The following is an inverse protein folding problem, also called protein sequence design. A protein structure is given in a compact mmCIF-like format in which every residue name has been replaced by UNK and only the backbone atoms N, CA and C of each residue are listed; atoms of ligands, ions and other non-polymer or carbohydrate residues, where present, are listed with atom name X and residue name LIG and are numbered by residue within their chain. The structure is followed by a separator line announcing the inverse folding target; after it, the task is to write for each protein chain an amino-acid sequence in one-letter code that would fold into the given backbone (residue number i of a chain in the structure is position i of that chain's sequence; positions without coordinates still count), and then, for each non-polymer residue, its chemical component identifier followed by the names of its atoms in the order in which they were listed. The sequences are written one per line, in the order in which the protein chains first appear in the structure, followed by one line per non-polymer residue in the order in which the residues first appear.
data_IF_065420133379
#
_entry.id   IF_065420133379
#
_cell.length_a   1.000
_cell.length_b   1.000
_cell.length_c   1.000
_cell.angle_alpha   90.00
_cell.angle_beta   90.00
_cell.angle_gamma   90.00
#
_symmetry.space_group_name_H-M   'P 1'
#
loop_
_entity.id
_entity.type
_entity.pdbx_description
1 polymer ?
#
# COMPACT_ATOMS: atom_id res chain seq x y z
N UNK A 1 32.15 29.82 -19.60
CA UNK A 1 30.87 30.12 -18.67
C UNK A 1 31.64 29.27 -17.97
N UNK A 2 32.40 29.25 -16.68
CA UNK A 2 32.73 28.46 -15.39
C UNK A 2 31.96 27.87 -14.76
N UNK A 3 30.79 26.75 -14.61
CA UNK A 3 29.50 26.06 -14.14
C UNK A 3 30.41 26.73 -12.47
N UNK A 4 29.47 26.72 -11.90
CA UNK A 4 29.74 26.81 -10.42
C UNK A 4 30.33 25.52 -9.71
N UNK A 5 31.34 25.25 -8.58
CA UNK A 5 31.69 23.85 -8.56
C UNK A 5 30.44 23.54 -7.52
N UNK A 6 29.05 24.18 -7.42
CA UNK A 6 27.96 23.44 -6.67
C UNK A 6 27.19 22.85 -7.35
N UNK A 7 27.11 22.37 -8.66
CA UNK A 7 26.73 22.07 -9.53
C UNK A 7 26.74 20.56 -9.89
N UNK A 8 28.62 19.91 -9.05
CA UNK A 8 29.34 18.90 -9.21
C UNK A 8 28.87 18.02 -8.70
N UNK A 9 28.31 18.55 -7.14
CA UNK A 9 28.02 17.28 -5.79
C UNK A 9 26.13 17.74 -5.68
N UNK A 10 26.34 16.42 -5.15
CA UNK A 10 24.84 16.06 -4.56
C UNK A 10 24.89 16.87 -3.26
N UNK A 11 23.67 17.34 -3.05
CA UNK A 11 23.02 18.15 -1.78
C UNK A 11 23.02 17.12 -0.46
N UNK A 12 22.95 16.00 -0.43
CA UNK A 12 23.12 14.84 0.92
C UNK A 12 24.52 14.15 0.37
N UNK A 13 25.35 13.78 0.88
CA UNK A 13 26.47 12.57 0.46
C UNK A 13 27.24 11.88 1.72
N UNK A 14 27.58 11.10 1.73
CA UNK A 14 28.62 10.49 2.62
C UNK A 14 29.79 11.04 2.86
N UNK A 15 29.81 10.69 4.46
CA UNK A 15 31.02 11.73 4.71
C UNK A 15 32.26 11.04 4.43
N UNK A 16 33.80 11.74 4.16
CA UNK A 16 34.52 11.05 3.97
C UNK A 16 34.52 11.04 1.72
N UNK A 17 33.58 11.57 1.08
CA UNK A 17 33.59 11.43 -0.15
C UNK A 17 33.76 12.64 -0.48
N UNK A 18 35.23 13.37 -1.33
CA UNK A 18 34.75 14.88 -1.71
C UNK A 18 35.09 15.43 -3.21
N UNK A 19 35.53 14.31 -3.98
CA UNK A 19 35.68 14.10 -5.54
C UNK A 19 34.60 14.72 -5.71
N UNK A 20 34.69 15.88 -7.05
CA UNK A 20 33.60 15.88 -7.48
C UNK A 20 32.95 15.50 -8.59
N UNK A 21 31.99 14.83 -8.82
CA UNK A 21 31.34 13.51 -9.54
C UNK A 21 31.31 13.96 -11.05
N UNK A 22 32.05 13.13 -12.05
CA UNK A 22 32.44 13.20 -13.27
C UNK A 22 31.33 12.92 -14.06
N UNK A 23 30.74 14.10 -15.08
CA UNK A 23 29.74 13.42 -16.50
C UNK A 23 30.23 12.88 -17.14
N UNK A 24 29.62 11.75 -17.90
CA UNK A 24 29.30 10.56 -18.82
C UNK A 24 28.45 10.61 -19.75
N UNK A 25 28.88 10.14 -21.03
CA UNK A 25 27.48 9.86 -21.07
C UNK A 25 27.49 8.26 -20.74
N UNK A 26 26.20 7.87 -20.65
CA UNK A 26 25.96 6.23 -21.07
C UNK A 26 26.49 5.55 -21.95
N UNK A 27 26.66 5.80 -23.45
CA UNK A 27 27.22 5.06 -24.51
C UNK A 27 28.75 5.05 -24.22
N UNK A 28 29.20 5.46 -23.35
CA UNK A 28 30.78 5.55 -23.31
C UNK A 28 31.10 4.68 -22.26
N UNK A 29 30.35 4.31 -21.17
CA UNK A 29 30.79 3.28 -19.93
C UNK A 29 29.84 1.84 -20.05
N UNK A 30 28.98 2.05 -21.33
CA UNK A 30 28.52 0.69 -21.42
C UNK A 30 28.29 0.08 -22.67
N UNK A 31 27.90 -1.69 -22.43
CA UNK A 31 27.68 -1.66 -23.93
C UNK A 31 26.06 -1.92 -23.63
N UNK A 32 25.37 -2.41 -24.97
CA UNK A 32 24.38 -2.21 -25.41
C UNK A 32 23.84 -3.27 -26.32
N UNK A 33 22.74 -3.86 -25.74
CA UNK A 33 22.27 -5.24 -26.73
C UNK A 33 20.69 -4.93 -26.20
N UNK A 34 19.86 -6.14 -26.89
CA UNK A 34 18.65 -6.51 -26.73
C UNK A 34 18.43 -7.70 -26.13
N UNK A 35 17.23 -7.94 -25.55
CA UNK A 35 16.48 -9.00 -25.30
C UNK A 35 15.74 -9.50 -26.33
N UNK A 36 15.59 -10.91 -26.94
CA UNK A 36 14.73 -11.50 -27.85
C UNK A 36 13.60 -12.36 -27.33
N UNK A 37 13.33 -11.89 -28.39
CA UNK A 37 12.02 -13.15 -28.70
C UNK A 37 10.73 -14.41 -28.35
N UNK A 38 10.49 -13.27 -27.03
CA UNK A 38 9.33 -13.78 -26.15
C UNK A 38 8.59 -13.31 -25.77
N UNK A 39 7.39 -13.65 -25.53
CA UNK A 39 5.91 -12.64 -24.92
C UNK A 39 4.88 -13.39 -23.80
N UNK A 40 4.04 -13.19 -23.46
CA UNK A 40 3.22 -13.49 -22.15
C UNK A 40 2.15 -14.86 -22.66
N UNK A 41 2.28 -15.22 -23.83
CA UNK A 41 1.52 -16.28 -24.60
C UNK A 41 2.44 -17.69 -24.22
N UNK A 42 4.27 -17.21 -24.51
CA UNK A 42 5.35 -18.06 -23.93
C UNK A 42 5.41 -18.59 -22.55
N UNK A 43 4.57 -18.00 -21.25
CA UNK A 43 4.87 -18.50 -20.39
C UNK A 43 4.36 -20.01 -19.58
N UNK A 44 5.17 -20.69 -19.26
CA UNK A 44 4.32 -21.35 -18.60
C UNK A 44 4.74 -21.83 -16.94
N UNK A 45 4.79 -23.12 -16.60
CA UNK A 45 4.22 -22.78 -14.62
C UNK A 45 5.65 -23.11 -14.59
N UNK A 46 6.66 -24.00 -15.57
CA UNK A 46 7.82 -24.52 -15.21
C UNK A 46 8.74 -24.65 -16.53
N UNK A 47 10.01 -24.31 -16.10
CA UNK A 47 11.29 -24.01 -17.33
C UNK A 47 11.90 -23.33 -16.91
N UNK A 48 12.45 -22.66 -17.78
CA UNK A 48 13.95 -21.90 -17.98
C UNK A 48 13.01 -20.06 -17.47
N UNK A 49 13.97 -19.64 -16.28
CA UNK A 49 13.42 -18.53 -15.55
C UNK A 49 13.52 -17.45 -16.70
N UNK A 50 13.03 -16.25 -17.05
CA UNK A 50 12.78 -15.23 -17.51
C UNK A 50 11.75 -13.91 -17.44
N UNK A 51 12.78 -12.71 -18.08
CA UNK A 51 12.02 -11.36 -17.61
C UNK A 51 11.39 -11.29 -18.51
N UNK A 52 10.22 -10.92 -18.62
CA UNK A 52 9.38 -9.75 -19.58
C UNK A 52 9.43 -8.05 -19.24
N UNK A 53 9.39 -7.68 -20.34
CA UNK A 53 9.47 -6.13 -19.78
C UNK A 53 8.64 -5.63 -19.11
N UNK A 54 7.16 -6.12 -19.06
CA UNK A 54 6.32 -5.83 -17.82
C UNK A 54 6.29 -6.22 -16.35
N UNK A 55 7.63 -7.26 -16.19
CA UNK A 55 8.13 -6.89 -14.98
C UNK A 55 8.10 -5.77 -14.19
N UNK A 56 8.58 -5.11 -14.63
CA UNK A 56 9.55 -3.80 -14.56
C UNK A 56 8.42 -2.58 -13.86
N UNK A 57 6.92 -2.76 -14.45
CA UNK A 57 5.99 -2.02 -14.27
C UNK A 57 5.05 -2.70 -12.81
N UNK A 58 5.23 -4.03 -12.58
CA UNK A 58 3.64 -5.18 -11.98
C UNK A 58 4.83 -5.35 -10.87
N UNK A 59 6.20 -5.11 -10.97
CA UNK A 59 6.88 -6.16 -9.36
C UNK A 59 8.44 -5.07 -9.62
N UNK A 60 8.35 -3.70 -9.46
CA UNK A 60 9.54 -3.31 -9.50
C UNK A 60 10.34 -3.35 -8.51
N UNK A 61 12.29 -3.74 -9.04
CA UNK A 61 12.80 -3.77 -7.80
C UNK A 61 14.41 -3.12 -8.09
N UNK A 62 14.81 -2.76 -7.36
CA UNK A 62 16.17 -1.89 -8.33
C UNK A 62 16.90 -3.06 -8.85
N UNK A 63 17.37 -4.30 -7.72
CA UNK A 63 18.11 -5.99 -7.72
C UNK A 63 16.88 -6.73 -7.87
N UNK A 64 17.03 -7.41 -9.58
CA UNK A 64 16.32 -8.67 -9.78
C UNK A 64 17.02 -9.86 -9.13
N UNK A 65 16.59 -10.64 -7.75
CA UNK A 65 17.41 -11.73 -7.50
C UNK A 65 16.53 -12.91 -7.67
N UNK A 66 15.71 -12.95 -7.96
CA UNK A 66 14.36 -13.88 -8.08
C UNK A 66 13.65 -13.99 -9.09
N UNK A 67 13.09 -14.67 -9.80
CA UNK A 67 12.31 -14.83 -11.31
C UNK A 67 11.19 -15.77 -10.95
N UNK A 68 9.85 -15.22 -11.07
CA UNK A 68 9.12 -16.41 -10.81
C UNK A 68 8.63 -16.75 -11.99
N UNK A 69 8.47 -16.50 -13.35
CA UNK A 69 8.25 -16.77 -14.64
C UNK A 69 8.99 -17.47 -15.67
N UNK A 70 8.39 -18.41 -16.25
CA UNK A 70 9.36 -19.52 -16.59
C UNK A 70 8.81 -19.84 -18.64
N UNK A 71 9.67 -20.14 -18.89
CA UNK A 71 9.13 -20.30 -20.27
C UNK A 71 9.99 -21.54 -20.84
N UNK A 72 9.41 -22.12 -22.03
CA UNK A 72 10.61 -23.05 -22.73
C UNK A 72 11.78 -22.40 -23.47
N UNK A 73 12.83 -22.57 -23.62
CA UNK A 73 13.92 -21.90 -24.00
C UNK A 73 13.70 -22.18 -25.18
N UNK A 74 14.44 -21.28 -26.56
CA UNK A 74 14.30 -21.59 -27.71
C UNK A 74 15.57 -20.88 -28.24
N UNK A 75 16.40 -21.77 -29.24
CA UNK A 75 16.94 -20.74 -30.18
C UNK A 75 17.03 -19.88 -30.21
N UNK A 76 18.65 -18.89 -29.96
CA UNK A 76 18.72 -17.70 -30.25
C UNK A 76 18.17 -16.87 -28.93
N UNK A 77 18.12 -17.46 -27.69
CA UNK A 77 17.38 -16.95 -26.70
C UNK A 77 18.95 -16.00 -26.25
N UNK A 78 18.38 -14.90 -25.32
CA UNK A 78 19.31 -14.28 -24.63
C UNK A 78 19.27 -14.27 -23.19
N UNK A 79 20.26 -14.54 -22.82
CA UNK A 79 20.86 -14.77 -21.32
C UNK A 79 21.28 -13.94 -20.61
N UNK A 80 20.82 -13.61 -19.60
CA UNK A 80 21.51 -13.18 -18.39
C UNK A 80 23.10 -13.33 -18.00
N UNK A 81 24.15 -12.60 -18.25
CA UNK A 81 25.30 -13.11 -17.30
C UNK A 81 25.60 -12.88 -15.81
N UNK A 82 24.89 -11.75 -15.51
CA UNK A 82 24.70 -11.42 -14.16
C UNK A 82 25.40 -9.91 -13.90
N UNK A 83 24.59 -8.66 -13.48
CA UNK A 83 25.18 -7.69 -13.33
C UNK A 83 24.89 -6.75 -14.50
N UNK A 84 23.81 -7.18 -15.91
CA UNK A 84 23.19 -6.30 -16.88
C UNK A 84 21.87 -5.72 -15.95
N UNK A 85 22.02 -4.50 -16.09
CA UNK A 85 20.68 -3.16 -16.20
C UNK A 85 20.27 -3.19 -17.47
N UNK A 86 18.41 -3.88 -17.01
CA UNK A 86 17.47 -3.66 -18.21
C UNK A 86 16.56 -2.56 -18.29
N UNK A 87 16.53 -2.28 -19.20
CA UNK A 87 15.32 -0.71 -19.38
C UNK A 87 14.71 -1.13 -20.19
N UNK A 88 12.85 -1.19 -19.66
CA UNK A 88 11.80 -1.19 -20.87
C UNK A 88 12.43 -0.62 -22.35
N UNK A 89 12.22 -1.38 -23.36
CA UNK A 89 12.17 -0.48 -24.98
C UNK A 89 10.60 -0.24 -25.12
N UNK A 90 9.18 -0.83 -24.56
CA UNK A 90 8.10 -0.15 -24.70
C UNK A 90 7.86 -0.38 -23.27
N UNK A 91 6.18 0.59 -23.21
CA UNK A 91 5.26 1.28 -21.99
C UNK A 91 4.33 1.78 -22.49
N UNK A 92 3.61 2.54 -21.79
CA UNK A 92 2.23 3.04 -21.64
C UNK A 92 2.28 4.38 -21.51
N UNK A 93 3.12 4.89 -20.62
CA UNK A 93 3.59 6.18 -20.59
C UNK A 93 5.30 6.24 -20.58
N UNK A 94 5.45 7.50 -21.14
CA UNK A 94 6.96 8.17 -20.81
C UNK A 94 7.69 7.87 -19.83
N UNK A 95 6.99 8.14 -18.59
CA UNK A 95 7.35 8.22 -16.95
C UNK A 95 7.76 6.79 -16.84
N UNK A 96 6.48 5.50 -16.68
CA UNK A 96 7.04 4.16 -17.02
C UNK A 96 8.23 3.58 -17.24
N UNK A 97 7.91 4.19 -18.89
CA UNK A 97 9.38 3.34 -19.57
C UNK A 97 11.14 3.56 -19.30
N UNK A 98 10.88 4.63 -18.01
CA UNK A 98 12.14 5.25 -18.17
C UNK A 98 12.79 5.13 -16.75
N UNK A 99 12.36 3.84 -16.39
CA UNK A 99 12.86 2.98 -15.14
C UNK A 99 13.75 1.70 -15.61
N UNK A 100 14.66 1.67 -14.75
CA UNK A 100 15.71 0.20 -14.92
C UNK A 100 15.81 -0.43 -13.82
N UNK A 101 16.38 -2.01 -14.03
CA UNK A 101 16.83 -2.92 -12.67
C UNK A 101 17.73 -3.82 -13.19
N UNK A 102 18.74 -4.19 -12.41
CA UNK A 102 20.03 -5.36 -12.37
C UNK A 102 19.49 -6.57 -12.07
N UNK A 103 19.74 -6.97 -13.48
CA UNK A 103 19.34 -8.45 -13.06
C UNK A 103 20.77 -9.34 -12.44
N UNK A 104 20.74 -9.50 -11.43
CA UNK A 104 21.70 -10.37 -10.24
C UNK A 104 22.46 -11.85 -10.81
N UNK A 105 21.80 -11.96 -11.31
CA UNK A 105 21.87 -13.83 -11.33
C UNK A 105 21.99 -14.14 -13.02
N UNK A 106 22.79 -14.94 -13.07
CA UNK A 106 23.38 -15.43 -14.53
C UNK A 106 22.40 -16.72 -15.31
N UNK A 107 21.84 -16.40 -16.00
CA UNK A 107 20.89 -17.66 -16.53
C UNK A 107 19.58 -17.18 -16.93
N UNK A 108 19.10 -16.21 -16.77
CA UNK A 108 18.03 -15.88 -16.43
C UNK A 108 17.82 -15.20 -17.87
N UNK A 109 16.63 -15.93 -18.85
CA UNK A 109 16.54 -15.00 -20.14
C UNK A 109 16.02 -13.73 -20.10
N UNK A 110 16.53 -13.30 -20.99
CA UNK A 110 15.67 -11.85 -21.42
C UNK A 110 15.19 -11.78 -22.58
N UNK A 111 13.97 -11.31 -22.18
CA UNK A 111 12.55 -11.32 -23.04
C UNK A 111 12.65 -10.07 -23.80
N UNK A 112 11.74 -10.26 -25.55
CA UNK A 112 11.60 -9.23 -26.21
C UNK A 112 11.42 -7.69 -25.68
N UNK A 113 11.67 -6.43 -26.17
CA UNK A 113 11.19 -4.90 -25.39
C UNK A 113 12.18 -4.78 -24.07
N UNK A 114 13.46 -5.70 -23.90
CA UNK A 114 14.07 -4.86 -23.11
C UNK A 114 15.34 -4.55 -23.51
N UNK A 115 16.13 -3.04 -23.32
CA UNK A 115 16.88 -2.32 -23.31
C UNK A 115 17.88 -3.77 -22.66
N UNK A 116 19.37 -3.87 -22.82
CA UNK A 116 19.97 -4.01 -22.30
C UNK A 116 21.14 -3.67 -21.65
N UNK A 117 21.22 -3.36 -20.90
CA UNK A 117 22.75 -2.12 -20.58
C UNK A 117 23.66 -2.78 -19.87
N UNK A 118 25.18 -3.24 -20.51
CA UNK A 118 26.19 -3.58 -19.39
C UNK A 118 27.18 -2.84 -19.01
N UNK A 119 27.26 -2.10 -18.13
CA UNK A 119 28.58 -1.28 -17.61
C UNK A 119 29.92 -1.60 -17.47
N UNK A 120 30.78 -0.85 -17.68
CA UNK A 120 32.03 -1.58 -17.65
C UNK A 120 32.33 -1.87 -15.68
N UNK A 121 33.39 -2.62 -15.63
CA UNK A 121 33.91 -2.78 -14.56
C UNK A 121 34.51 -1.47 -13.25
N UNK A 122 34.23 -0.31 -13.83
CA UNK A 122 34.11 1.14 -13.39
C UNK A 122 32.94 1.75 -12.12
N UNK A 123 31.53 1.50 -13.24
CA UNK A 123 30.60 1.44 -12.48
C UNK A 123 30.09 0.42 -11.86
N UNK A 124 29.08 0.71 -11.12
CA UNK A 124 28.15 -0.46 -10.16
C UNK A 124 27.09 -0.29 -10.81
N UNK A 125 26.41 -1.31 -11.00
CA UNK A 125 25.01 -1.59 -12.17
C UNK A 125 23.74 -0.91 -11.30
N UNK A 126 23.95 -1.12 -9.94
CA UNK A 126 22.62 -0.64 -9.74
C UNK A 126 22.51 1.09 -9.00
N UNK A 127 23.75 1.23 -9.24
CA UNK A 127 23.95 3.10 -8.73
C UNK A 127 23.26 3.28 -10.91
N UNK A 128 23.90 2.51 -11.59
CA UNK A 128 23.47 2.89 -12.84
C UNK A 128 22.23 2.69 -13.23
N UNK A 129 21.19 1.63 -12.45
CA UNK A 129 19.88 1.30 -12.43
C UNK A 129 19.64 2.78 -11.97
N UNK A 130 19.95 3.07 -10.66
CA UNK A 130 19.34 4.31 -9.80
C UNK A 130 19.60 5.32 -10.67
N UNK A 131 20.37 5.50 -11.36
CA UNK A 131 20.43 6.86 -12.02
C UNK A 131 19.11 6.94 -13.52
N UNK A 132 19.20 5.84 -14.01
CA UNK A 132 18.60 5.61 -14.68
C UNK A 132 17.06 5.72 -14.48
N UNK A 133 16.96 5.23 -13.47
CA UNK A 133 15.13 5.51 -12.55
C UNK A 133 14.49 6.90 -11.95
N UNK A 134 16.00 7.84 -12.07
CA UNK A 134 15.58 9.01 -11.03
C UNK A 134 16.25 10.16 -11.76
N UNK A 135 15.76 10.91 -11.63
CA UNK A 135 16.70 12.73 -11.48
C UNK A 135 16.37 13.28 -12.89
N UNK A 136 17.42 13.67 -13.06
CA UNK A 136 17.86 14.46 -14.83
C UNK A 136 17.35 13.44 -15.56
N UNK A 137 18.25 11.96 -15.45
CA UNK A 137 18.51 11.27 -16.55
C UNK A 137 17.22 10.61 -16.89
N UNK A 138 16.46 10.56 -15.64
CA UNK A 138 15.03 9.63 -16.07
C UNK A 138 14.07 10.96 -16.47
N UNK A 139 13.59 12.12 -16.83
CA UNK A 139 13.41 12.98 -17.03
C UNK A 139 13.35 13.39 -18.09
N UNK A 140 15.10 13.03 -18.89
CA UNK A 140 15.08 13.33 -20.36
C UNK A 140 14.85 12.17 -20.88
N UNK A 141 15.12 10.80 -20.72
CA UNK A 141 14.50 9.57 -21.27
C UNK A 141 12.97 9.98 -21.34
N UNK A 142 12.64 10.20 -20.05
CA UNK A 142 11.10 10.13 -20.80
C UNK A 142 10.55 11.40 -21.65
N UNK A 143 11.38 12.26 -21.59
CA UNK A 143 11.18 13.14 -22.79
C UNK A 143 11.95 12.82 -24.23
N UNK A 144 12.87 11.67 -24.31
CA UNK A 144 12.34 10.53 -25.78
C UNK A 144 11.75 10.08 -26.13
N UNK A 145 11.03 9.44 -24.85
CA UNK A 145 10.03 8.35 -25.17
C UNK A 145 9.12 8.93 -26.20
N UNK A 146 9.05 7.95 -27.34
CA UNK A 146 7.97 7.71 -28.34
C UNK A 146 7.04 7.47 -28.84
N UNK A 147 6.05 8.04 -29.33
CA UNK A 147 4.45 7.13 -29.28
C UNK A 147 3.23 7.69 -28.16
N UNK A 148 2.31 7.36 -29.25
CA UNK A 148 0.74 8.07 -28.92
C UNK A 148 -0.15 7.10 -27.68
N UNK A 149 0.06 5.85 -28.36
CA UNK A 149 -0.50 4.93 -27.11
C UNK A 149 0.34 3.88 -26.77
N UNK A 150 1.28 3.66 -26.75
CA UNK A 150 2.55 2.85 -26.62
C UNK A 150 3.66 3.72 -27.21
N UNK A 151 4.45 3.64 -25.98
CA UNK A 151 5.62 4.97 -26.08
C UNK A 151 6.92 3.77 -26.24
N UNK A 152 7.78 4.22 -26.87
CA UNK A 152 9.15 3.35 -27.42
C UNK A 152 10.30 4.00 -26.83
N UNK A 153 11.39 3.30 -26.30
CA UNK A 153 12.67 3.80 -25.95
C UNK A 153 13.91 2.72 -26.29
N UNK A 154 14.73 3.32 -27.70
CA UNK A 154 16.15 2.81 -27.97
C UNK A 154 17.41 2.75 -27.17
N UNK A 155 17.81 2.03 -27.47
CA UNK A 155 19.43 1.83 -27.02
C UNK A 155 20.59 3.35 -27.35
N UNK A 156 19.93 3.96 -28.61
CA UNK A 156 20.57 5.04 -29.03
C UNK A 156 19.57 6.47 -27.67
N UNK A 157 18.59 6.23 -27.29
CA UNK A 157 18.38 7.12 -26.73
C UNK A 157 19.00 6.79 -25.46
N UNK A 158 19.31 5.58 -24.47
CA UNK A 158 19.63 5.48 -23.33
C UNK A 158 21.02 6.02 -23.84
N UNK A 159 22.09 5.46 -24.56
CA UNK A 159 23.16 5.56 -24.95
C UNK A 159 23.26 7.71 -25.02
N UNK A 160 22.65 8.07 -25.23
CA UNK A 160 22.81 9.41 -25.42
C UNK A 160 22.58 10.40 -24.12
N UNK A 161 22.16 9.49 -23.06
CA UNK A 161 22.06 10.48 -21.59
C UNK A 161 23.48 10.62 -21.31
N UNK A 162 23.04 11.50 -20.61
CA UNK A 162 24.48 12.54 -19.88
C UNK A 162 23.79 12.58 -18.37
N UNK A 163 25.29 11.73 -17.16
CA UNK A 163 25.05 11.29 -16.39
C UNK A 163 25.70 11.96 -15.44
N UNK A 164 26.14 12.03 -13.87
CA UNK A 164 27.05 12.24 -13.22
C UNK A 164 27.15 11.06 -12.22
N UNK A 165 29.18 10.51 -12.40
CA UNK A 165 29.16 9.60 -11.44
C UNK A 165 30.02 9.93 -10.60
N UNK A 166 30.10 9.31 -9.26
CA UNK A 166 31.15 9.56 -8.23
C UNK A 166 32.33 8.01 -8.59
N UNK A 167 33.23 8.36 -7.73
CA UNK A 167 34.11 6.98 -7.92
C UNK A 167 32.74 5.93 -7.82
N UNK A 168 33.48 4.40 -8.15
CA UNK A 168 32.82 3.41 -7.85
C UNK A 168 32.83 2.77 -6.62
N UNK A 169 33.49 3.39 -5.69
CA UNK A 169 33.34 2.52 -4.31
C UNK A 169 32.19 3.99 -3.34
N UNK A 170 32.00 5.28 -3.97
CA UNK A 170 31.05 5.99 -3.43
C UNK A 170 29.64 5.46 -4.37
N UNK A 171 29.70 5.45 -5.26
CA UNK A 171 28.51 4.47 -6.29
C UNK A 171 28.00 2.88 -5.12
N UNK A 172 28.79 2.03 -4.64
CA UNK A 172 28.48 0.93 -3.94
C UNK A 172 27.51 1.41 -2.52
N UNK A 173 28.50 2.46 -2.26
CA UNK A 173 27.97 3.04 -1.14
C UNK A 173 26.33 3.48 -0.85
N UNK A 174 26.24 4.25 -1.81
CA UNK A 174 25.18 4.78 -2.29
C UNK A 174 24.05 3.44 -2.44
N UNK A 175 24.20 2.77 -3.72
CA UNK A 175 23.78 1.53 -3.87
C UNK A 175 23.17 0.94 -2.83
N UNK A 176 24.43 1.00 -1.77
CA UNK A 176 23.73 -0.43 -1.02
C UNK A 176 23.33 0.62 0.54
N UNK A 177 23.17 1.58 0.62
CA UNK A 177 21.89 2.34 1.06
C UNK A 177 20.36 1.76 0.76
N UNK A 178 20.46 2.40 -0.74
CA UNK A 178 19.01 1.99 -0.92
C UNK A 178 18.85 0.40 -1.31
N UNK A 179 19.69 -0.55 -1.29
CA UNK A 179 19.20 -1.95 -1.11
C UNK A 179 18.86 -2.28 0.43
N UNK A 180 19.47 -1.20 1.51
CA UNK A 180 18.67 -1.78 2.72
C UNK A 180 17.43 -1.03 2.88
N UNK A 181 17.19 -0.01 2.10
CA UNK A 181 15.77 0.91 2.24
C UNK A 181 14.83 -0.02 1.91
N UNK A 182 14.93 -1.10 0.34
CA UNK A 182 14.12 -1.66 -0.50
C UNK A 182 13.63 -2.74 0.46
N UNK A 183 15.08 -3.75 1.09
CA UNK A 183 14.64 -4.74 1.79
C UNK A 183 13.99 -3.86 3.20
N UNK A 184 14.08 -3.10 3.62
CA UNK A 184 13.43 -2.52 5.30
C UNK A 184 11.69 -2.60 4.41
N UNK A 185 11.56 -1.82 3.27
CA UNK A 185 10.02 -1.59 2.76
C UNK A 185 9.12 -3.14 2.45
N UNK A 186 10.36 -3.84 1.80
CA UNK A 186 9.53 -5.30 1.49
C UNK A 186 9.43 -6.15 2.64
N UNK A 187 10.04 -6.28 3.69
CA UNK A 187 9.77 -6.53 5.44
C UNK A 187 9.02 -6.23 5.87
N UNK A 188 8.50 -4.52 5.53
CA UNK A 188 7.43 -4.10 6.75
C UNK A 188 6.22 -4.24 5.50
N UNK A 189 6.22 -4.36 4.10
CA UNK A 189 4.83 -5.00 3.66
C UNK A 189 4.52 -6.09 3.55
N UNK A 190 5.37 -7.34 3.72
CA UNK A 190 5.09 -8.72 4.38
C UNK A 190 4.79 -8.48 5.59
N UNK A 191 4.86 -7.86 6.34
CA UNK A 191 4.73 -8.38 7.61
C UNK A 191 3.40 -7.86 7.81
N UNK A 192 3.06 -6.38 7.55
CA UNK A 192 1.22 -5.71 7.24
C UNK A 192 0.80 -6.99 6.52
N UNK A 193 0.73 -7.32 5.48
CA UNK A 193 0.08 -8.45 4.99
C UNK A 193 -0.29 -9.96 5.16
N UNK A 194 0.73 -10.21 6.12
CA UNK A 194 0.44 -11.00 7.08
C UNK A 194 -0.22 -11.08 8.52
N UNK A 195 -0.07 -9.92 9.23
CA UNK A 195 -0.61 -9.47 10.35
C UNK A 195 -2.23 -8.93 9.72
N UNK A 196 -2.56 -8.41 8.52
CA UNK A 196 -3.92 -8.51 7.75
C UNK A 196 -4.48 -10.02 8.14
N UNK A 197 -3.69 -10.50 7.20
CA UNK A 197 -4.40 -12.14 7.14
C UNK A 197 -4.23 -12.92 8.41
N UNK A 198 -3.63 -12.65 9.28
CA UNK A 198 -4.15 -13.00 11.16
C UNK A 198 -4.82 -12.53 11.75
N UNK A 199 -5.65 -11.10 11.49
CA UNK A 199 -6.33 -10.75 12.09
C UNK A 199 -7.68 -10.86 11.53
N UNK A 200 -8.12 -11.45 10.02
CA UNK A 200 -9.04 -12.06 9.14
C UNK A 200 -9.41 -13.37 9.63
N UNK A 201 -7.97 -14.17 9.87
CA UNK A 201 -8.35 -15.68 10.37
C UNK A 201 -8.57 -16.03 11.56
N UNK A 202 -8.29 -14.87 12.37
CA UNK A 202 -8.70 -14.63 14.25
C UNK A 202 -10.19 -14.14 14.07
N UNK A 203 -10.53 -13.02 13.48
CA UNK A 203 -11.75 -12.45 13.33
C UNK A 203 -12.94 -14.26 13.05
N UNK A 204 -12.34 -14.67 12.09
CA UNK A 204 -12.97 -15.87 11.61
C UNK A 204 -13.11 -16.94 12.61
N UNK A 205 -12.47 -17.01 13.40
CA UNK A 205 -12.28 -18.40 14.34
C UNK A 205 -12.39 -18.27 15.72
N UNK A 206 -12.42 -17.03 16.06
CA UNK A 206 -12.85 -15.83 17.02
C UNK A 206 -14.39 -15.73 17.80
N UNK A 207 -14.92 -16.11 17.15
CA UNK A 207 -16.52 -15.92 16.62
C UNK A 207 -16.96 -17.19 16.26
N UNK A 208 -18.00 -17.44 16.93
CA UNK A 208 -18.93 -18.80 16.67
C UNK A 208 -19.83 -18.31 15.39
N UNK A 209 -19.84 -19.46 14.88
CA UNK A 209 -20.06 -19.63 13.20
C UNK A 209 -21.63 -21.27 12.82
N UNK A 210 -22.40 -20.80 12.43
CA UNK A 210 -23.12 -21.72 12.30
C UNK A 210 -24.10 -22.40 13.16
N UNK A 211 -24.75 -21.11 14.06
CA UNK A 211 -25.27 -21.27 15.44
C UNK A 211 -24.79 -22.18 16.85
N UNK A 212 -23.24 -22.23 16.37
CA UNK A 212 -22.53 -22.38 17.33
C UNK A 212 -22.58 -21.39 18.67
N UNK A 213 -22.44 -21.86 19.62
CA UNK A 213 -22.34 -21.09 20.86
C UNK A 213 -20.71 -20.97 21.59
N UNK A 214 -19.62 -21.52 20.97
CA UNK A 214 -18.75 -21.06 21.06
C UNK A 214 -17.35 -21.33 19.99
N UNK A 215 -16.53 -20.29 19.96
CA UNK A 215 -15.95 -20.29 19.07
C UNK A 215 -14.96 -21.18 19.02
N UNK A 216 -13.92 -21.28 17.31
CA UNK A 216 -13.17 -22.44 17.32
C UNK A 216 -11.91 -22.41 18.93
N UNK A 217 -11.51 -21.24 18.43
CA UNK A 217 -10.12 -20.41 19.43
C UNK A 217 -10.96 -19.35 20.12
N UNK A 218 -10.63 -19.70 21.28
CA UNK A 218 -11.03 -19.25 22.44
C UNK A 218 -9.95 -19.62 24.02
N UNK A 219 -9.62 -17.98 24.48
CA UNK A 219 -8.56 -18.03 25.75
C UNK A 219 -9.09 -18.86 26.69
N UNK A 220 -7.47 -19.36 27.42
CA UNK A 220 -7.69 -20.03 28.37
C UNK A 220 -8.77 -19.66 29.45
N UNK A 221 -9.57 -20.12 30.07
CA UNK A 221 -10.18 -20.22 30.94
C UNK A 221 -11.51 -19.45 31.43
N UNK A 222 -12.24 -19.77 30.33
CA UNK A 222 -13.47 -18.71 29.32
C UNK A 222 -14.38 -20.22 28.86
N UNK A 223 -15.24 -20.86 29.95
CA UNK A 223 -15.86 -21.91 29.48
C UNK A 223 -17.38 -21.67 29.24
N UNK A 224 -17.77 -20.80 29.61
CA UNK A 224 -19.19 -20.93 29.46
C UNK A 224 -19.83 -20.21 28.19
N UNK A 225 -20.79 -21.17 27.65
CA UNK A 225 -21.25 -20.79 26.11
C UNK A 225 -21.94 -19.26 25.93
N UNK A 226 -21.48 -18.70 24.65
CA UNK A 226 -21.88 -17.16 24.45
C UNK A 226 -23.55 -17.43 24.43
N UNK A 227 -24.04 -16.84 24.55
CA UNK A 227 -25.46 -15.98 24.79
C UNK A 227 -25.63 -15.33 23.25
N UNK A 228 -26.88 -15.48 22.57
CA UNK A 228 -27.37 -15.16 21.44
C UNK A 228 -28.49 -13.71 21.77
N UNK A 229 -28.37 -12.59 21.66
CA UNK A 229 -28.65 -11.00 21.55
C UNK A 229 -29.54 -10.66 20.49
N UNK A 230 -30.06 -9.84 20.67
CA UNK A 230 -30.43 -8.47 19.59
C UNK A 230 -29.33 -7.70 19.95
N UNK A 231 -29.15 -7.02 19.11
CA UNK A 231 -27.96 -6.26 18.91
C UNK A 231 -28.93 -4.78 19.48
N UNK A 232 -30.21 -4.79 19.12
CA UNK A 232 -30.65 -3.58 20.19
C UNK A 232 -31.22 -3.59 21.57
N UNK A 233 -30.74 -5.03 21.92
CA UNK A 233 -31.20 -5.31 23.39
C UNK A 233 -29.61 -4.80 23.87
N UNK A 234 -28.44 -4.39 23.35
CA UNK A 234 -27.33 -4.53 23.98
C UNK A 234 -26.35 -3.28 23.29
N UNK A 235 -27.30 -2.81 22.41
CA UNK A 235 -26.24 -1.24 21.66
C UNK A 235 -28.02 -0.31 21.22
N UNK A 236 -27.71 0.55 21.55
CA UNK A 236 -28.57 1.87 20.69
C UNK A 236 -27.79 2.45 20.10
N UNK A 237 -28.55 2.31 18.70
CA UNK A 237 -28.31 3.23 17.82
C UNK A 237 -28.52 4.84 17.44
N UNK A 238 -27.93 5.66 17.56
CA UNK A 238 -28.42 7.09 17.74
C UNK A 238 -28.36 7.64 16.34
N UNK A 239 -29.10 8.06 15.25
CA UNK A 239 -28.77 8.93 14.50
C UNK A 239 -28.26 10.51 14.48
N UNK A 240 -27.52 10.43 13.67
CA UNK A 240 -26.78 12.17 13.24
C UNK A 240 -27.86 12.96 12.95
N UNK A 241 -27.31 13.90 12.33
CA UNK A 241 -28.28 14.68 11.81
C UNK A 241 -27.88 15.42 10.07
N UNK A 242 -29.48 15.43 9.57
CA UNK A 242 -29.38 16.51 8.19
C UNK A 242 -28.93 17.62 8.21
N UNK A 243 -28.16 18.14 7.78
CA UNK A 243 -27.70 19.46 7.28
C UNK A 243 -27.81 20.15 5.57
N UNK A 244 -28.97 21.36 6.31
CA UNK A 244 -29.25 22.70 4.73
C UNK A 244 -27.91 22.79 4.58
N UNK A 245 -27.57 22.89 2.84
CA UNK A 245 -26.48 23.91 2.60
C UNK A 245 -25.88 25.14 3.70
N UNK A 246 -27.66 25.81 3.89
CA UNK A 246 -27.06 27.50 5.19
C UNK A 246 -26.05 26.89 6.03
N UNK A 247 -26.72 25.69 6.53
CA UNK A 247 -26.35 25.59 8.00
C UNK A 247 -24.33 24.70 7.59
N UNK A 248 -23.94 24.45 6.86
CA UNK A 248 -22.38 24.01 6.35
C UNK A 248 -22.09 25.18 5.72
N UNK A 249 -21.00 25.79 6.55
CA UNK A 249 -19.87 26.90 6.48
C UNK A 249 -18.74 26.29 6.19
N UNK A 250 -17.62 27.37 5.38
CA UNK A 250 -16.52 27.19 5.33
C UNK A 250 -15.66 27.18 6.71
N UNK A 251 -16.11 28.04 7.60
CA UNK A 251 -15.30 27.84 9.11
C UNK A 251 -16.44 27.93 10.40
N UNK A 252 -16.14 27.24 11.02
CA UNK A 252 -17.22 27.51 12.73
C UNK A 252 -16.89 26.90 13.83
N UNK A 253 -17.63 26.60 14.62
CA UNK A 253 -17.52 26.14 15.92
C UNK A 253 -17.33 24.97 15.77
N UNK A 254 -18.16 24.42 15.44
CA UNK A 254 -17.92 22.49 15.16
C UNK A 254 -17.70 22.27 13.71
N UNK A 255 -17.06 21.55 13.57
CA UNK A 255 -16.85 20.41 12.50
C UNK A 255 -17.80 19.88 12.22
N UNK A 256 -18.46 19.87 11.05
CA UNK A 256 -19.09 18.50 10.91
C UNK A 256 -18.45 17.02 10.11
N UNK A 257 -18.72 16.37 11.06
CA UNK A 257 -18.22 14.73 10.47
C UNK A 257 -19.54 14.00 9.52
N UNK A 258 -18.85 13.91 8.80
CA UNK A 258 -19.07 12.84 7.49
C UNK A 258 -18.55 11.43 7.28
N UNK A 259 -19.22 10.66 6.17
CA UNK A 259 -18.74 9.16 6.18
C UNK A 259 -17.22 9.40 5.59
N UNK A 260 -17.46 10.45 4.73
CA UNK A 260 -15.88 10.68 4.08
C UNK A 260 -14.72 11.01 5.03
N UNK A 261 -15.05 11.83 5.80
CA UNK A 261 -13.92 12.21 6.78
C UNK A 261 -13.82 11.24 7.44
N UNK A 262 -13.83 9.80 7.97
CA UNK A 262 -13.19 8.52 8.46
C UNK A 262 -12.22 7.51 7.32
N UNK A 263 -11.96 8.36 6.28
CA UNK A 263 -11.74 8.16 5.01
C UNK A 263 -10.72 8.37 4.29
N UNK A 264 -10.76 9.52 3.40
CA UNK A 264 -10.09 10.18 2.36
C UNK A 264 -10.50 11.00 2.34
N UNK A 265 -11.22 11.74 3.04
CA UNK A 265 -11.73 13.28 2.42
C UNK A 265 -11.31 14.03 3.58
N UNK A 266 -10.27 15.09 3.53
CA UNK A 266 -9.30 15.76 4.74
C UNK A 266 -9.95 17.00 4.26
N UNK A 267 -11.25 17.64 3.42
CA UNK A 267 -12.25 18.48 3.56
C UNK A 267 -13.45 18.84 4.59
N UNK A 268 -13.25 19.55 5.05
CA UNK A 268 -14.35 19.92 6.72
C UNK A 268 -15.58 21.09 6.35
N UNK A 269 -16.56 20.72 6.32
CA UNK A 269 -17.68 21.89 6.83
C UNK A 269 -17.31 22.35 8.16
N UNK A 270 -17.89 23.12 8.63
CA UNK A 270 -18.36 23.88 9.99
C UNK A 270 -19.56 23.80 10.37
N UNK A 271 -20.25 24.32 10.94
CA UNK A 271 -21.86 25.10 11.65
C UNK A 271 -21.44 25.40 13.02
N UNK A 272 -22.41 26.28 13.10
CA UNK A 272 -21.99 27.21 14.54
C UNK A 272 -23.48 26.80 15.63
N UNK A 273 -24.12 25.93 14.91
CA UNK A 273 -25.29 25.30 15.68
C UNK A 273 -25.26 25.20 16.93
N UNK A 274 -26.03 25.15 17.80
CA UNK A 274 -26.16 24.73 19.08
C UNK A 274 -27.06 23.35 18.89
N UNK A 275 -26.90 22.52 19.39
CA UNK A 275 -27.80 21.42 18.91
C UNK A 275 -27.95 20.36 20.41
N UNK A 276 -28.54 19.31 20.80
CA UNK A 276 -28.88 18.42 21.66
C UNK A 276 -27.78 17.61 21.53
N UNK A 277 -27.14 17.13 22.98
CA UNK A 277 -26.04 16.69 22.66
C UNK A 277 -25.48 15.00 22.30
N UNK A 278 -27.08 14.58 21.92
CA UNK A 278 -26.87 13.23 21.39
C UNK A 278 -26.22 13.53 19.46
N UNK A 279 -26.45 14.58 18.99
CA UNK A 279 -25.94 14.74 17.75
C UNK A 279 -24.26 15.16 17.71
N UNK A 280 -23.41 15.42 19.03
CA UNK A 280 -22.38 15.48 19.46
C UNK A 280 -21.76 14.00 19.05
N UNK A 281 -20.10 13.83 18.55
CA UNK A 281 -19.72 12.49 18.93
C UNK A 281 -18.30 13.24 19.53
N UNK A 282 -17.57 12.76 20.50
CA UNK A 282 -16.67 13.25 21.64
C UNK A 282 -15.47 11.56 21.60
N UNK A 283 -14.44 12.21 21.77
CA UNK A 283 -12.83 11.29 21.76
C UNK A 283 -13.94 10.18 22.46
N UNK A 284 -13.46 9.22 21.73
CA UNK A 284 -13.94 7.58 22.25
C UNK A 284 -14.99 7.42 21.99
N UNK A 285 -16.01 8.02 21.28
CA UNK A 285 -16.94 7.86 21.05
C UNK A 285 -17.25 6.57 19.83
N UNK A 286 -18.32 5.47 19.73
CA UNK A 286 -18.08 4.35 18.94
C UNK A 286 -18.71 5.06 18.03
N UNK A 287 -18.71 4.88 16.73
CA UNK A 287 -19.70 5.60 15.96
C UNK A 287 -20.00 4.07 14.64
N UNK A 288 -20.87 4.35 13.77
CA UNK A 288 -20.81 3.61 12.67
C UNK A 288 -21.59 4.24 11.10
N UNK A 289 -20.18 4.44 10.15
CA UNK A 289 -21.21 4.64 9.07
C UNK A 289 -21.99 3.73 8.32
N UNK A 290 -23.19 4.05 7.82
CA UNK A 290 -23.56 2.96 7.37
C UNK A 290 -24.06 3.23 5.48
N UNK A 291 -23.91 4.50 5.00
CA UNK A 291 -23.54 5.26 3.40
C UNK A 291 -22.69 4.94 2.92
N UNK A 292 -22.76 4.68 1.51
CA UNK A 292 -21.48 4.25 0.87
C UNK A 292 -20.40 3.27 1.38
N UNK A 293 -19.18 4.04 2.16
CA UNK A 293 -18.59 2.58 2.76
C UNK A 293 -19.02 2.53 4.21
N UNK A 294 -19.48 1.39 4.70
CA UNK A 294 -19.72 1.11 6.27
C UNK A 294 -18.63 0.54 6.91
N UNK A 295 -19.33 0.74 8.47
CA UNK A 295 -18.34 0.23 9.63
C UNK A 295 -18.56 0.71 10.75
N UNK A 296 -17.92 -0.03 11.80
CA UNK A 296 -17.80 0.76 13.15
C UNK A 296 -16.13 1.67 13.49
N UNK A 297 -16.13 2.72 13.78
CA UNK A 297 -15.23 3.92 14.20
C UNK A 297 -15.39 4.22 15.55
N UNK A 298 -14.11 3.87 16.16
CA UNK A 298 -13.66 4.61 17.48
C UNK A 298 -13.41 6.29 16.88
N UNK A 299 -14.04 7.35 17.39
CA UNK A 299 -13.88 8.69 17.07
C UNK A 299 -12.90 8.93 17.69
N UNK A 300 -11.86 9.66 17.35
CA UNK A 300 -9.95 10.19 18.26
C UNK A 300 -9.97 11.83 18.21
N UNK A 301 -10.77 12.42 17.51
CA UNK A 301 -10.91 13.88 17.45
C UNK A 301 -11.33 14.74 18.55
N UNK A 302 -11.81 16.18 18.17
CA UNK A 302 -12.05 17.00 19.30
C UNK A 302 -13.90 16.54 18.59
N UNK A 303 -14.37 17.10 19.94
CA UNK A 303 -15.63 17.19 19.92
C UNK A 303 -16.42 18.00 18.43
N UNK A 304 -17.27 16.83 18.13
CA UNK A 304 -17.97 17.39 16.56
C UNK A 304 -19.34 17.42 16.21
N UNK A 305 -20.47 17.44 15.75
CA UNK A 305 -21.45 17.27 15.10
C UNK A 305 -20.94 16.41 14.09
N UNK A 306 -22.46 15.57 13.82
CA UNK A 306 -21.95 14.31 13.07
C UNK A 306 -23.29 14.29 11.92
N UNK A 307 -23.13 14.03 10.70
CA UNK A 307 -24.07 13.55 9.95
C UNK A 307 -24.99 12.53 9.99
N UNK A 308 -26.44 12.50 9.33
CA UNK A 308 -27.24 11.62 9.31
C UNK A 308 -26.73 10.04 8.81
N UNK A 309 -25.72 10.18 8.16
CA UNK A 309 -25.34 8.92 7.85
C UNK A 309 -24.22 8.15 8.71
N UNK A 310 -23.67 8.45 9.85
CA UNK A 310 -23.76 8.01 10.90
C UNK A 310 -24.39 7.96 11.95
N UNK A 311 -24.15 6.92 12.68
CA UNK A 311 -25.05 6.47 13.96
C UNK A 311 -23.86 6.42 15.00
N UNK A 312 -24.49 6.74 16.34
CA UNK A 312 -23.41 6.93 17.45
C UNK A 312 -24.08 6.13 18.11
N UNK A 313 -23.21 4.61 18.94
CA UNK A 313 -23.60 3.73 19.64
C UNK A 313 -23.36 4.13 20.51
N UNK A 314 -24.05 3.71 21.90
CA UNK A 314 -24.01 3.52 23.07
C UNK A 314 -24.41 2.35 23.13
N UNK A 315 -23.47 1.79 23.98
CA UNK A 315 -23.57 0.46 25.23
C UNK A 315 -24.27 0.13 25.78
N UNK A 316 -24.80 -0.62 26.11
CA UNK A 316 -25.36 -1.24 27.85
C UNK A 316 -23.66 -1.63 28.29
N UNK A 317 -23.77 -2.51 29.47
CA UNK A 317 -22.55 -2.51 30.63
C UNK A 317 -22.69 -3.85 30.39
N UNK A 318 -23.09 -4.91 29.40
CA UNK A 318 -23.14 -6.03 29.21
C UNK A 318 -22.29 -6.05 27.69
N UNK A 319 -22.19 -5.21 27.41
CA UNK A 319 -21.20 -5.35 25.57
C UNK A 319 -20.20 -4.19 25.78
N UNK A 320 -18.89 -4.91 25.84
CA UNK A 320 -17.64 -3.98 26.11
C UNK A 320 -17.66 -3.56 25.20
N UNK A 321 -16.80 -2.49 24.82
CA UNK A 321 -16.72 -1.54 23.83
C UNK A 321 -15.79 -1.88 22.38
N UNK A 322 -14.55 -2.51 22.97
CA UNK A 322 -13.29 -2.60 22.10
C UNK A 322 -13.86 -4.40 21.78
N UNK A 323 -14.97 -5.05 22.01
CA UNK A 323 -15.21 -6.23 21.69
C UNK A 323 -16.24 -5.93 20.20
N UNK A 324 -17.16 -4.99 20.80
CA UNK A 324 -18.47 -4.55 19.96
C UNK A 324 -17.98 -3.90 19.19
N UNK A 325 -16.63 -3.51 18.79
CA UNK A 325 -15.54 -2.74 17.35
C UNK A 325 -15.97 -4.23 16.63
N UNK A 326 -15.05 -5.13 17.13
CA UNK A 326 -14.73 -6.47 16.60
C UNK A 326 -15.86 -7.36 16.20
N UNK A 327 -17.07 -7.04 17.10
CA UNK A 327 -18.58 -7.82 16.42
C UNK A 327 -19.26 -7.07 15.14
N UNK A 328 -19.09 -5.89 15.34
CA UNK A 328 -19.40 -4.90 14.22
C UNK A 328 -18.58 -5.17 13.31
N UNK A 329 -17.06 -5.51 13.01
CA UNK A 329 -16.50 -5.62 11.48
C UNK A 329 -16.29 -6.84 11.14
N UNK A 330 -16.70 -8.07 12.12
CA UNK A 330 -17.34 -9.38 11.85
C UNK A 330 -18.61 -9.31 10.89
N UNK A 331 -19.58 -8.10 11.28
CA UNK A 331 -20.87 -8.58 10.71
C UNK A 331 -20.71 -7.75 9.51
N UNK A 332 -19.69 -6.87 9.31
CA UNK A 332 -19.37 -6.05 8.21
C UNK A 332 -18.73 -7.12 6.80
N UNK A 333 -17.71 -7.68 7.70
CA UNK A 333 -17.41 -8.90 6.89
C UNK A 333 -18.27 -10.08 6.03
N UNK A 334 -19.56 -10.33 6.97
CA UNK A 334 -19.86 -11.23 6.74
C UNK A 334 -21.11 -10.77 6.01
N UNK A 335 -21.87 -9.44 5.70
CA UNK A 335 -22.63 -8.44 4.87
C UNK A 335 -21.74 -8.46 3.38
N UNK A 336 -20.23 -8.40 3.40
CA UNK A 336 -19.66 -8.39 1.96
C UNK A 336 -19.30 -9.46 1.78
N UNK A 337 -19.17 -10.66 2.61
CA UNK A 337 -19.11 -11.59 1.87
C UNK A 337 -20.64 -12.19 1.37
N UNK A 338 -21.42 -11.91 1.62
CA UNK A 338 -22.73 -12.50 1.18
C UNK A 338 -23.30 -11.70 -0.05
N UNK A 339 -23.00 -10.71 -0.38
CA UNK A 339 -23.05 -9.52 -1.41
C UNK A 339 -23.04 -10.48 -3.14
N UNK A 340 -24.28 -10.84 -3.71
CA UNK A 340 -24.66 -11.56 -4.63
C UNK A 340 -25.00 -10.15 -5.45
N UNK A 341 -23.67 -9.60 -6.33
CA UNK A 341 -24.37 -8.54 -7.44
C UNK A 341 -24.70 -7.71 -7.37
N UNK A 342 -25.27 -6.85 -6.12
CA UNK A 342 -25.84 -5.82 -6.03
C UNK A 342 -24.79 -5.13 -6.07
N UNK A 343 -25.07 -3.90 -6.35
CA UNK A 343 -24.00 -2.74 -6.37
C UNK A 343 -23.94 -1.81 -5.03
N UNK A 344 -25.15 -2.15 -4.66
CA UNK A 344 -25.47 -1.45 -3.31
C UNK A 344 -26.01 -1.97 -1.77
N UNK A 345 -24.94 -1.87 -0.74
CA UNK A 345 -25.90 -2.38 0.79
C UNK A 345 -26.76 -1.70 1.21
N UNK A 346 -27.90 -1.52 1.04
CA UNK A 346 -29.09 -1.11 2.36
C UNK A 346 -28.84 -1.48 3.84
N UNK A 347 -28.21 -0.61 4.74
CA UNK A 347 -28.39 -1.27 6.36
C UNK A 347 -28.96 -0.21 6.45
N UNK A 348 -30.17 -0.40 7.31
CA UNK A 348 -31.36 0.22 7.93
C UNK A 348 -30.84 0.00 9.71
N UNK A 349 -31.34 1.18 10.10
CA UNK A 349 -30.96 0.88 11.83
C UNK A 349 -31.84 -0.21 12.77
N UNK A 350 -32.89 -0.33 12.20
CA UNK A 350 -33.97 -1.38 12.40
C UNK A 350 -33.20 -2.87 12.53
N UNK A 351 -33.12 -2.80 11.35
CA UNK A 351 -32.10 -4.09 10.68
C UNK A 351 -30.96 -4.57 11.89
N UNK A 352 -30.31 -3.39 11.94
CA UNK A 352 -29.26 -3.23 12.68
C UNK A 352 -29.52 -3.93 14.32
N UNK A 353 -30.52 -3.14 14.98
CA UNK A 353 -31.34 -3.79 15.77
C UNK A 353 -32.16 -4.94 16.37
N UNK A 354 -32.47 -5.46 15.31
CA UNK A 354 -33.21 -6.71 14.75
C UNK A 354 -32.12 -8.01 14.83
N UNK A 355 -31.13 -7.50 14.80
CA UNK A 355 -30.10 -8.58 14.04
C UNK A 355 -29.51 -9.25 15.24
N UNK A 356 -29.67 -10.86 15.27
CA UNK A 356 -29.14 -11.34 16.25
C UNK A 356 -27.63 -11.71 16.08
N UNK A 357 -27.06 -11.45 17.22
CA UNK A 357 -25.54 -11.50 17.68
C UNK A 357 -25.53 -12.72 18.53
N UNK A 358 -24.10 -13.11 19.00
CA UNK A 358 -23.51 -14.41 19.62
C UNK A 358 -22.28 -13.69 20.89
N UNK A 359 -22.50 -13.03 21.66
CA UNK A 359 -21.87 -12.72 22.81
C UNK A 359 -21.25 -13.11 23.86
N UNK A 360 -19.95 -13.32 24.15
CA UNK A 360 -19.62 -13.73 25.57
C UNK A 360 -20.46 -13.39 26.65
N UNK A 361 -21.04 -13.91 27.45
CA UNK A 361 -21.58 -13.37 28.86
C UNK A 361 -20.56 -12.88 29.72
N UNK A 362 -19.62 -13.17 29.98
CA UNK A 362 -18.37 -12.62 30.44
C UNK A 362 -17.91 -11.30 29.94
N UNK A 363 -17.78 -10.58 30.17
CA UNK A 363 -17.37 -8.99 29.70
C UNK A 363 -16.04 -8.82 30.46
N UNK A 364 -15.28 -9.74 31.02
CA UNK A 364 -13.78 -9.77 30.76
C UNK A 364 -13.52 -10.68 29.67
N UNK A 365 -14.21 -11.61 28.97
CA UNK A 365 -14.10 -12.41 28.04
C UNK A 365 -13.90 -11.57 26.46
N UNK A 366 -15.01 -10.46 26.83
CA UNK A 366 -15.43 -9.51 25.41
C UNK A 366 -14.22 -9.06 25.83
N UNK A 367 -13.63 -7.76 26.58
CA UNK A 367 -12.44 -7.33 27.00
C UNK A 367 -11.07 -7.67 26.46
N UNK A 368 -10.71 -9.42 26.86
CA UNK A 368 -9.60 -10.10 26.41
C UNK A 368 -9.43 -10.32 24.59
N UNK A 369 -10.75 -10.12 24.40
CA UNK A 369 -10.81 -10.06 22.52
C UNK A 369 -10.64 -8.78 21.90
N UNK A 370 -11.39 -7.99 22.40
CA UNK A 370 -11.66 -7.01 22.26
C UNK A 370 -9.42 -6.14 22.10
N UNK A 371 -9.32 -5.76 23.47
CA UNK A 371 -7.59 -6.07 23.26
C UNK A 371 -6.81 -7.00 22.52
N UNK A 372 -6.92 -7.80 22.37
CA UNK A 372 -6.33 -8.82 21.18
C UNK A 372 -6.37 -7.76 19.93
N UNK A 373 -7.77 -7.62 19.47
CA UNK A 373 -7.48 -6.92 18.15
C UNK A 373 -6.93 -5.48 17.82
N UNK A 374 -7.27 -5.01 19.41
CA UNK A 374 -6.49 -3.58 19.23
C UNK A 374 -5.60 -3.26 18.86
N UNK A 375 -4.42 -4.16 19.91
CA UNK A 375 -3.05 -4.52 19.60
C UNK A 375 -2.82 -4.95 17.94
N UNK A 376 -3.29 -5.82 17.44
CA UNK A 376 -3.46 -5.93 16.06
C UNK A 376 -3.44 -4.69 14.98
N UNK A 377 -4.16 -4.37 15.41
CA UNK A 377 -4.63 -2.87 14.63
C UNK A 377 -3.90 -1.96 14.81
N UNK A 378 -3.15 -1.79 15.89
CA UNK A 378 -2.36 -0.51 15.61
C UNK A 378 -0.84 -1.42 15.66
N UNK A 379 -0.49 -2.61 15.25
CA UNK A 379 0.34 -3.22 14.26
C UNK A 379 0.59 -2.97 13.19
N UNK A 380 -0.82 -3.67 12.82
CA UNK A 380 -1.22 -2.96 11.28
C UNK A 380 -0.67 -1.58 10.67
N UNK A 381 -1.34 -0.61 11.48
CA UNK A 381 -1.53 0.50 11.49
C UNK A 381 0.12 1.16 11.42
N UNK A 382 0.62 0.88 11.99
CA UNK A 382 2.21 1.10 12.28
C UNK A 382 3.25 0.44 11.14
N UNK A 383 2.72 -0.65 10.62
CA UNK A 383 3.61 -1.46 9.67
C UNK A 383 3.23 -0.54 8.28
N UNK A 384 1.79 -0.06 8.39
CA UNK A 384 1.08 1.00 6.90
C UNK A 384 1.96 2.38 7.22
N UNK A 385 2.04 2.55 8.39
CA UNK A 385 3.09 4.04 8.44
C UNK A 385 4.14 4.09 7.68
N UNK A 386 4.92 3.17 8.60
CA UNK A 386 5.90 3.30 8.08
C UNK A 386 6.44 2.87 6.43
N UNK A 387 5.54 1.97 5.74
CA UNK A 387 5.55 1.65 4.38
C UNK A 387 5.50 2.91 3.86
N UNK A 388 4.61 4.21 4.10
CA UNK A 388 4.00 5.21 3.27
C UNK A 388 4.83 6.04 3.71
N UNK A 389 5.63 6.68 4.91
CA UNK A 389 6.54 7.52 4.92
C UNK A 389 7.49 8.02 4.23
N UNK A 390 8.87 6.73 3.66
CA UNK A 390 9.58 7.44 2.94
C UNK A 390 9.37 7.47 1.33
N UNK A 391 8.15 7.46 0.95
CA UNK A 391 7.53 8.22 -0.22
C UNK A 391 7.10 9.77 -0.21
N UNK A 392 6.65 10.03 0.86
CA UNK A 392 6.50 11.50 1.10
C UNK A 392 7.59 12.75 1.56
N UNK A 393 9.05 11.97 1.91
CA UNK A 393 9.84 12.91 2.82
C UNK A 393 10.61 12.67 1.80
N UNK A 394 10.62 12.73 0.50
CA UNK A 394 11.87 12.35 -0.44
C UNK A 394 11.13 13.47 -1.49
#
# INVERSE_FOLDING_TARGET
MIMQDNEKKPALRFKGFTDPWEQRKLGEIADFSKGAGYSKNDLCEEGTPIILYGRLYTKYETCIFDVDTFVKGKAGSVYSKGGEVIVPASGETAEDISIASVVVQSGILLGGDLNIVSPTDEYDSAFLALTISSGAAHKYLSSLAQGKSVVHLHNSDIQSVSAKFPTKREQEEIHSLFEKIDTLITLHQRKYDKLVNIKKSMLDKMFPKNGASVPEIRFKGFTDPWEQRKLGDVAAFINGRAYSQSELLPMGKYKVLRVGNFYTNDSWYYSDLELAEKYYANYGDLLYTWSATFGPHIWLGDKVIYHYHIWKIELSDSLEKSFAVQLLEQDKSDILANKNGSTMVHITKEGMEQKEVVVPVSVKEQAAIGQYFEKLDTLITLHQREHIKPILEV
#
